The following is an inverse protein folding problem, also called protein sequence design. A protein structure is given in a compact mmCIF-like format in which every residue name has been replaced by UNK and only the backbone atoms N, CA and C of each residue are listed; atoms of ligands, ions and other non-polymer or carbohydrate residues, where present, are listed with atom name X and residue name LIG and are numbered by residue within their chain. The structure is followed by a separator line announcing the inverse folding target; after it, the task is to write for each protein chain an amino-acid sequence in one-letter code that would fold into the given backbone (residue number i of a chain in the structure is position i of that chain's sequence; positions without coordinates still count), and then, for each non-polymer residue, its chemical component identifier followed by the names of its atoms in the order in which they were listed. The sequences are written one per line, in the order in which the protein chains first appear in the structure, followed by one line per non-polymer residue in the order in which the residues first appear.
data_IF_190979126027
#
_entry.id   IF_190979126027
#
_cell.length_a   1.000
_cell.length_b   1.000
_cell.length_c   1.000
_cell.angle_alpha   90.00
_cell.angle_beta   90.00
_cell.angle_gamma   90.00
#
_symmetry.space_group_name_H-M   'P 1'
#
loop_
_entity.id
_entity.type
_entity.pdbx_description
1 polymer ?
#
# COMPACT_ATOMS: atom_id res chain seq x y z
N UNK A 1 16.30 1.72 -10.15
CA UNK A 1 16.04 0.66 -10.15
C UNK A 1 14.97 0.25 -9.42
N UNK A 2 15.23 -0.08 -8.43
CA UNK A 2 14.06 -0.62 -7.22
C UNK A 2 12.76 -0.40 -7.64
N UNK A 3 12.10 0.56 -7.86
CA UNK A 3 10.73 0.66 -8.26
C UNK A 3 9.74 0.04 -9.49
N UNK A 4 10.82 0.23 -10.53
CA UNK A 4 10.31 -0.31 -11.94
C UNK A 4 10.56 -2.15 -11.70
N UNK A 5 11.58 -2.67 -10.66
CA UNK A 5 11.30 -4.26 -11.09
C UNK A 5 10.26 -4.86 -9.95
N UNK A 6 10.01 -3.34 -8.75
CA UNK A 6 8.90 -3.99 -7.79
C UNK A 6 7.65 -3.90 -8.45
N UNK A 7 7.47 -3.04 -9.91
CA UNK A 7 6.44 -3.03 -10.19
C UNK A 7 5.86 -4.53 -11.56
N UNK A 8 6.84 -5.16 -10.86
CA UNK A 8 6.54 -6.45 -12.10
C UNK A 8 7.14 -7.53 -11.34
N UNK A 9 7.56 -7.75 -9.59
CA UNK A 9 7.54 -8.02 -8.38
C UNK A 9 6.33 -9.04 -8.05
N UNK A 10 5.93 -10.23 -8.24
CA UNK A 10 4.42 -11.06 -7.39
C UNK A 10 5.18 -10.82 -6.61
N UNK A 11 6.17 -10.94 -5.47
CA UNK A 11 6.23 -11.32 -3.96
C UNK A 11 5.83 -10.54 -3.03
N UNK A 12 5.79 -10.77 -1.97
CA UNK A 12 5.05 -10.19 -1.14
C UNK A 12 5.61 -8.63 -0.48
N UNK A 13 4.81 -8.09 -0.71
CA UNK A 13 4.55 -6.54 -0.46
C UNK A 13 3.53 -5.75 -0.74
N UNK A 14 3.75 -4.18 0.24
CA UNK A 14 2.55 -3.64 0.14
C UNK A 14 2.00 -3.30 -1.36
N UNK A 15 3.06 -3.13 -2.10
CA UNK A 15 2.87 -3.29 -3.98
C UNK A 15 2.22 -3.97 -4.67
N UNK A 16 1.92 -5.39 -3.58
CA UNK A 16 2.16 -6.75 -4.84
C UNK A 16 0.72 -6.51 -5.28
N UNK A 17 -0.50 -6.50 -4.86
CA UNK A 17 -1.93 -5.73 -5.56
C UNK A 17 -1.67 -5.04 -7.29
N UNK A 18 -0.87 -3.81 -7.23
CA UNK A 18 -0.18 -3.76 -8.47
C UNK A 18 0.79 -4.42 -9.37
N UNK A 19 1.56 -5.06 -8.94
CA UNK A 19 2.42 -6.09 -9.36
C UNK A 19 1.91 -6.98 -10.21
N UNK A 20 0.64 -7.48 -9.72
CA UNK A 20 0.00 -8.27 -10.06
C UNK A 20 -1.09 -8.18 -10.93
N UNK A 21 -1.62 -7.01 -11.14
CA UNK A 21 -2.07 -6.31 -12.11
C UNK A 21 -1.38 -5.83 -13.64
N UNK A 22 -0.24 -5.26 -12.86
CA UNK A 22 0.55 -4.90 -14.60
C UNK A 22 0.91 -6.43 -14.90
N UNK A 23 1.12 -6.96 -14.47
CA UNK A 23 1.59 -8.72 -14.63
C UNK A 23 0.67 -9.38 -15.58
N UNK A 24 -0.68 -9.29 -14.73
CA UNK A 24 -1.71 -9.29 -15.91
C UNK A 24 -1.78 -9.16 -17.28
N UNK A 25 -1.90 -7.24 -16.99
CA UNK A 25 -2.05 -6.13 -18.84
C UNK A 25 -0.77 -6.85 -19.55
N UNK A 26 0.59 -7.30 -18.89
CA UNK A 26 1.82 -7.74 -19.13
C UNK A 26 1.09 -9.44 -20.01
N UNK A 27 0.82 -10.04 -19.61
CA UNK A 27 0.39 -11.09 -20.17
C UNK A 27 -0.40 -11.34 -21.60
N UNK A 28 -0.85 -10.67 -21.46
CA UNK A 28 -2.06 -10.50 -23.09
C UNK A 28 -0.42 -10.27 -24.56
N UNK A 29 0.86 -9.18 -23.79
CA UNK A 29 1.44 -9.26 -24.51
C UNK A 29 2.56 -10.45 -24.93
N UNK A 30 2.72 -10.59 -23.98
CA UNK A 30 3.67 -11.78 -23.57
C UNK A 30 3.45 -13.45 -24.38
N UNK A 31 2.03 -13.55 -24.46
CA UNK A 31 1.29 -14.47 -25.15
C UNK A 31 0.98 -13.83 -26.79
N UNK A 32 1.54 -12.80 -27.37
CA UNK A 32 1.40 -12.72 -28.81
C UNK A 32 2.46 -13.03 -29.36
N UNK A 33 4.04 -13.51 -28.95
CA UNK A 33 4.93 -13.84 -29.88
C UNK A 33 6.10 -14.10 -28.87
N UNK A 34 6.66 -15.48 -29.20
CA UNK A 34 7.55 -16.68 -28.65
C UNK A 34 9.09 -15.05 -28.93
N UNK A 35 9.65 -15.05 -27.53
CA UNK A 35 10.81 -14.63 -27.37
C UNK A 35 10.92 -13.01 -27.14
N UNK A 36 9.63 -12.75 -26.65
CA UNK A 36 9.29 -11.11 -25.95
C UNK A 36 9.91 -11.26 -24.28
N UNK A 37 10.79 -10.40 -24.25
CA UNK A 37 11.17 -10.15 -22.97
C UNK A 37 11.23 -8.67 -22.61
N UNK A 38 11.37 -8.50 -21.71
CA UNK A 38 11.43 -6.77 -20.80
C UNK A 38 12.89 -6.97 -20.27
N UNK A 39 13.64 -5.74 -21.06
CA UNK A 39 14.69 -5.26 -20.10
C UNK A 39 14.14 -3.50 -19.21
N UNK A 40 14.80 -3.38 -17.79
CA UNK A 40 14.95 -2.36 -17.48
C UNK A 40 16.42 -1.62 -17.27
N UNK A 41 16.06 -0.75 -18.42
CA UNK A 41 17.46 0.46 -18.17
C UNK A 41 17.47 1.53 -17.43
N UNK A 42 18.46 1.71 -16.78
CA UNK A 42 18.50 3.35 -15.92
C UNK A 42 19.02 3.77 -16.77
N UNK A 43 18.55 5.14 -16.94
CA UNK A 43 18.85 6.53 -17.76
C UNK A 43 18.73 7.42 -16.96
N UNK A 44 19.90 8.15 -16.01
CA UNK A 44 19.65 9.33 -15.20
C UNK A 44 18.85 10.43 -16.40
N UNK A 45 18.27 11.14 -15.73
CA UNK A 45 16.80 11.75 -15.93
C UNK A 45 17.35 13.18 -16.43
N UNK A 46 18.81 13.67 -16.04
CA UNK A 46 19.72 14.68 -16.30
C UNK A 46 20.17 14.35 -17.10
N UNK A 47 20.51 13.60 -17.93
CA UNK A 47 20.97 13.13 -19.16
C UNK A 47 20.41 13.49 -20.72
N UNK A 48 19.01 13.98 -20.34
CA UNK A 48 17.47 14.01 -20.91
C UNK A 48 17.65 13.41 -22.70
N UNK A 49 18.40 11.88 -22.56
CA UNK A 49 18.52 11.43 -23.64
C UNK A 49 17.20 11.41 -24.76
N UNK A 50 17.04 12.45 -25.40
CA UNK A 50 16.01 12.27 -26.24
C UNK A 50 14.53 11.28 -26.42
N UNK A 51 14.37 9.90 -26.69
CA UNK A 51 13.21 9.02 -26.41
C UNK A 51 13.30 8.49 -25.04
N UNK A 52 13.94 8.23 -24.26
CA UNK A 52 14.43 7.77 -23.04
C UNK A 52 13.53 9.21 -22.14
N UNK A 53 13.94 10.33 -22.38
CA UNK A 53 13.22 11.62 -21.88
C UNK A 53 11.64 11.54 -22.02
N UNK A 54 11.53 11.90 -23.31
CA UNK A 54 10.49 11.71 -23.68
C UNK A 54 9.34 10.52 -22.87
N UNK A 55 10.24 9.41 -23.00
CA UNK A 55 9.01 7.80 -22.00
C UNK A 55 9.16 8.65 -20.54
N UNK A 56 10.19 8.96 -19.68
CA UNK A 56 10.33 9.27 -18.73
C UNK A 56 9.32 10.73 -18.30
N UNK A 57 8.79 11.87 -19.23
CA UNK A 57 7.83 12.90 -19.02
C UNK A 57 6.65 11.89 -18.91
N UNK A 58 6.07 11.31 -20.10
CA UNK A 58 5.07 11.02 -20.22
C UNK A 58 4.64 9.46 -19.11
N UNK A 59 5.64 9.11 -18.47
CA UNK A 59 5.51 8.18 -17.33
C UNK A 59 5.48 9.02 -15.60
N UNK A 60 6.16 10.05 -16.19
CA UNK A 60 6.01 10.67 -14.68
C UNK A 60 4.11 11.82 -14.83
N UNK A 61 4.11 12.01 -15.87
CA UNK A 61 2.98 12.58 -16.07
C UNK A 61 1.63 12.02 -16.02
N UNK A 62 1.93 10.59 -16.41
CA UNK A 62 0.62 9.84 -16.08
C UNK A 62 0.13 9.38 -14.54
N UNK A 63 -1.19 10.30 -14.32
CA UNK A 63 -1.96 10.00 -13.20
C UNK A 63 -2.37 8.47 -13.75
N UNK A 64 -2.23 7.68 -12.89
CA UNK A 64 -2.72 6.09 -12.26
C UNK A 64 -3.68 6.24 -11.35
N UNK A 65 -4.92 5.97 -11.60
CA UNK A 65 -5.84 6.09 -10.20
C UNK A 65 -5.52 5.09 -9.42
N UNK A 66 -5.09 4.89 -8.24
CA UNK A 66 -5.07 3.86 -7.37
C UNK A 66 -6.40 3.18 -7.29
N UNK A 67 -6.29 1.84 -8.33
CA UNK A 67 -7.79 1.29 -7.73
C UNK A 67 -8.15 0.71 -6.57
N UNK A 68 -8.91 0.04 -6.44
CA UNK A 68 -9.39 -0.66 -5.33
C UNK A 68 -8.11 -1.08 -4.31
N UNK A 69 -8.27 -1.02 -3.17
CA UNK A 69 -7.03 -1.35 -2.81
C UNK A 69 -7.44 -3.06 -2.11
N UNK A 70 -6.43 -4.37 -2.78
CA UNK A 70 -7.65 -5.64 -2.40
C UNK A 70 -7.41 -5.67 -1.30
N UNK A 71 -8.50 -6.63 -0.20
CA UNK A 71 -8.45 -7.11 1.11
C UNK A 71 -7.76 -7.99 1.67
N UNK A 72 -6.83 -8.29 0.13
CA UNK A 72 -6.34 -9.84 0.22
C UNK A 72 -5.18 -9.13 0.64
N UNK A 73 -4.32 -7.80 -0.07
CA UNK A 73 -3.15 -7.13 0.16
C UNK A 73 -2.55 -7.33 1.04
N UNK A 74 -1.45 -7.31 1.48
CA UNK A 74 0.03 -7.44 2.55
C UNK A 74 -0.58 -6.47 3.44
N UNK A 75 -0.88 -4.60 2.80
CA UNK A 75 -1.45 -3.58 3.39
C UNK A 75 -2.76 -4.16 4.26
N UNK A 76 -3.79 -4.32 3.71
CA UNK A 76 -5.05 -4.85 4.12
C UNK A 76 -4.89 -5.41 5.41
N UNK A 77 -3.88 -6.45 5.22
CA UNK A 77 -3.90 -7.70 6.45
C UNK A 77 -3.10 -7.16 7.61
N UNK A 78 -2.28 -5.75 7.07
CA UNK A 78 -1.70 -5.52 8.10
C UNK A 78 -2.51 -4.13 8.84
N UNK A 79 -3.29 -3.25 7.97
CA UNK A 79 -4.38 -2.69 8.39
C UNK A 79 -5.27 -3.48 9.90
N UNK A 80 -5.78 -4.41 9.11
CA UNK A 80 -7.07 -5.27 9.71
C UNK A 80 -6.24 -5.74 10.88
N UNK A 81 -5.01 -6.45 11.13
CA UNK A 81 -4.00 -6.88 12.29
C UNK A 81 -4.35 -5.65 13.11
N UNK A 82 -3.71 -4.36 13.03
CA UNK A 82 -3.71 -3.66 13.91
C UNK A 82 -4.85 -3.16 14.71
N UNK A 83 -6.23 -3.20 13.65
CA UNK A 83 -7.34 -2.78 14.30
C UNK A 83 -7.39 -4.20 15.19
N UNK A 84 -7.75 -4.92 14.78
CA UNK A 84 -7.65 -6.22 15.80
C UNK A 84 -7.40 -6.67 17.18
N UNK A 85 -5.66 -5.76 17.05
CA UNK A 85 -4.84 -5.74 18.16
C UNK A 85 -5.37 -4.09 18.81
N UNK A 86 -5.72 -3.84 18.48
CA UNK A 86 -6.58 -2.36 18.99
C UNK A 86 -7.56 -2.27 20.03
N UNK A 87 -8.21 -3.23 19.36
CA UNK A 87 -9.71 -3.48 19.39
C UNK A 87 -9.80 -4.61 21.02
N UNK A 88 -9.13 -5.51 20.91
CA UNK A 88 -8.12 -6.66 22.19
C UNK A 88 -7.95 -6.00 23.21
N UNK A 89 -7.16 -4.65 22.69
CA UNK A 89 -6.56 -3.70 23.18
C UNK A 89 -7.33 -2.89 24.83
N UNK A 90 -8.23 -2.23 23.66
CA UNK A 90 -9.70 -1.86 24.54
C UNK A 90 -10.00 -2.44 25.25
N UNK A 91 -10.52 -3.53 24.90
CA UNK A 91 -11.01 -4.59 25.78
C UNK A 91 -10.50 -5.15 27.06
N UNK A 92 -9.36 -5.19 26.83
CA UNK A 92 -8.32 -5.41 28.02
C UNK A 92 -8.27 -4.23 28.91
N UNK A 93 -8.05 -2.81 28.45
CA UNK A 93 -7.65 -2.20 29.04
C UNK A 93 -9.17 -1.42 29.89
N UNK A 94 -10.24 -2.16 29.53
CA UNK A 94 -11.47 -1.88 30.52
C UNK A 94 -11.46 -2.74 31.84
N UNK A 95 -10.39 -3.60 32.05
CA UNK A 95 -10.43 -4.30 33.13
C UNK A 95 -9.43 -3.29 34.30
N UNK A 96 -9.96 -2.50 35.23
CA UNK A 96 -8.63 -1.98 36.15
C UNK A 96 -7.67 -2.30 36.65
N UNK A 97 -7.67 -4.09 36.65
CA UNK A 97 -6.59 -4.71 36.64
C UNK A 97 -5.36 -4.32 35.84
N UNK A 98 -5.98 -4.79 34.79
CA UNK A 98 -4.72 -4.77 33.43
C UNK A 98 -4.91 -3.39 33.01
N UNK A 99 -5.70 -2.39 33.29
CA UNK A 99 -5.29 -1.03 33.04
C UNK A 99 -4.21 -0.28 34.40
N UNK A 100 -4.15 -0.96 35.18
CA UNK A 100 -3.22 -0.50 36.79
C UNK A 100 -3.39 0.81 37.05
N UNK A 101 -2.88 1.72 37.68
CA UNK A 101 -3.20 2.93 38.55
C UNK A 101 -2.23 3.99 37.41
N UNK A 102 -1.68 4.28 36.34
CA UNK A 102 -0.86 4.80 35.45
C UNK A 102 -1.68 5.71 34.54
N UNK A 103 -3.15 5.00 34.07
CA UNK A 103 -3.75 5.81 33.12
C UNK A 103 -5.07 6.72 34.04
N UNK A 104 -5.54 7.68 33.47
CA UNK A 104 -6.46 8.98 33.74
C UNK A 104 -7.90 8.03 33.03
N UNK A 105 -8.63 8.03 33.79
CA UNK A 105 -10.02 7.77 33.12
C UNK A 105 -10.73 9.15 32.96
N UNK A 106 -10.90 9.76 31.64
CA UNK A 106 -11.31 10.90 31.12
C UNK A 106 -13.17 10.72 31.16
N UNK A 107 -13.81 10.97 32.18
CA UNK A 107 -15.15 10.33 32.78
C UNK A 107 -16.24 11.88 31.63
N UNK A 108 -16.53 11.74 31.05
CA UNK A 108 -17.66 12.77 30.51
C UNK A 108 -18.56 13.19 31.31
N UNK A 109 -18.05 14.39 32.18
CA UNK A 109 -19.42 14.80 33.35
C UNK A 109 -20.79 15.42 32.29
N UNK A 110 -21.87 14.22 32.40
CA UNK A 110 -23.04 14.75 32.24
C UNK A 110 -23.57 15.66 33.17
N UNK A 111 -23.68 16.95 32.91
CA UNK A 111 -24.20 18.12 33.59
C UNK A 111 -26.07 17.90 34.14
N UNK A 112 -25.85 17.27 35.30
CA UNK A 112 -27.45 16.77 35.69
C UNK A 112 -28.27 18.27 35.29
N UNK A 113 -29.55 18.13 35.09
CA UNK A 113 -30.39 19.57 35.01
C UNK A 113 -31.11 20.20 36.57
N UNK A 114 -30.52 21.17 36.53
CA UNK A 114 -31.14 21.49 38.70
C UNK A 114 -32.72 21.19 38.64
N UNK A 115 -32.93 21.33 39.55
CA UNK A 115 -34.13 20.82 39.97
C UNK A 115 -35.18 21.81 40.26
#
# INVERSE_FOLDING_TARGET
MASAHRAVDPSIHSGQGHSVAVCEALQTWFTRKDGQSITFVYVPSQLQWNLHYKAHEYTTDLKVALGPCPATSFDSLCMQTALSCGASWNVLFQDPKYRGRNFLQLKTVVAQPGG
#
